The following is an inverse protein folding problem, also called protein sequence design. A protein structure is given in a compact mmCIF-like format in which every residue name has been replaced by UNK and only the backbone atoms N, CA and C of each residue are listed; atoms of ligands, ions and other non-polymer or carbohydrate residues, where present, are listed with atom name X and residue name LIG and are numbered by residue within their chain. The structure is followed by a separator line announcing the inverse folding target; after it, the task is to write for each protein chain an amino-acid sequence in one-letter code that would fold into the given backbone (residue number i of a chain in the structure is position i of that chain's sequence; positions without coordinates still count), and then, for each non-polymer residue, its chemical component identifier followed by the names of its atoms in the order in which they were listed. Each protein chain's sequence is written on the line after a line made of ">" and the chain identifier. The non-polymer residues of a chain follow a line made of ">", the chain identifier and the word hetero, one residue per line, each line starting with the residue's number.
data_IF_282930426291
#
_entry.id   IF_282930426291
#
_cell.length_a   1.000
_cell.length_b   1.000
_cell.length_c   1.000
_cell.angle_alpha   90.00
_cell.angle_beta   90.00
_cell.angle_gamma   90.00
#
_symmetry.space_group_name_H-M   'P 1'
#
loop_
_entity.id
_entity.type
_entity.pdbx_description
1 polymer ?
#
# COMPACT_ATOMS: atom_id res chain seq x y z
N UNK A 1 -42.03 -40.80 9.18
CA UNK A 1 -40.88 -41.69 8.14
C UNK A 1 -39.63 -40.67 8.63
N UNK A 2 -38.54 -41.65 9.03
CA UNK A 2 -37.71 -41.56 10.01
C UNK A 2 -36.52 -40.63 8.66
N UNK A 3 -35.26 -39.95 9.38
CA UNK A 3 -34.70 -39.61 8.47
C UNK A 3 -33.33 -38.52 8.92
N UNK A 4 -33.00 -38.51 10.21
CA UNK A 4 -31.81 -37.33 10.42
C UNK A 4 -30.12 -38.15 10.36
N UNK A 5 -29.62 -37.18 9.21
CA UNK A 5 -28.31 -37.58 9.16
C UNK A 5 -27.12 -36.79 9.95
N UNK A 6 -26.76 -37.30 11.54
CA UNK A 6 -25.60 -36.83 11.68
C UNK A 6 -24.58 -37.42 11.07
N UNK A 7 -23.39 -36.83 10.90
CA UNK A 7 -22.03 -36.93 10.16
C UNK A 7 -21.26 -36.07 11.34
N UNK A 8 -20.28 -37.38 12.18
CA UNK A 8 -19.14 -37.32 12.93
C UNK A 8 -18.14 -37.13 12.42
N UNK A 9 -16.81 -36.70 13.00
CA UNK A 9 -15.70 -37.10 12.92
C UNK A 9 -14.54 -36.63 11.49
N UNK A 10 -13.33 -36.48 11.68
CA UNK A 10 -11.84 -36.31 12.73
C UNK A 10 -10.96 -35.50 12.39
N UNK A 11 -10.59 -34.65 13.72
CA UNK A 11 -9.32 -34.11 13.36
C UNK A 11 -8.13 -35.22 13.64
N UNK A 12 -7.13 -34.35 12.65
CA UNK A 12 -5.97 -35.42 12.99
C UNK A 12 -4.98 -34.05 12.75
N UNK A 13 -4.15 -33.60 13.49
CA UNK A 13 -3.02 -32.65 13.20
C UNK A 13 -1.49 -33.83 12.90
N UNK A 14 -0.57 -33.27 11.98
CA UNK A 14 0.16 -33.50 11.88
C UNK A 14 1.44 -32.64 11.80
N UNK A 15 2.27 -32.88 12.72
CA UNK A 15 3.91 -32.25 13.12
C UNK A 15 5.14 -32.92 12.47
N UNK A 16 5.99 -32.16 12.87
CA UNK A 16 7.65 -32.44 12.79
C UNK A 16 8.31 -32.78 11.21
N UNK A 17 8.86 -31.71 10.92
CA UNK A 17 10.55 -31.87 10.74
C UNK A 17 11.30 -32.57 10.84
N UNK A 18 12.33 -32.76 9.70
CA UNK A 18 13.27 -33.20 9.52
C UNK A 18 14.03 -32.64 7.96
N UNK A 19 15.14 -32.05 7.42
CA UNK A 19 16.55 -32.61 8.26
C UNK A 19 17.41 -31.86 7.54
N UNK A 20 18.40 -31.62 8.20
CA UNK A 20 19.62 -30.61 7.32
C UNK A 20 20.58 -31.40 6.51
N UNK A 21 21.29 -31.20 5.33
CA UNK A 21 21.91 -31.38 4.61
C UNK A 21 23.52 -30.47 4.64
N UNK A 22 24.90 -31.10 4.82
CA UNK A 22 25.59 -30.59 5.08
C UNK A 22 26.41 -29.60 3.73
N UNK A 23 27.59 -29.29 3.65
CA UNK A 23 28.18 -28.28 3.13
C UNK A 23 28.77 -29.36 1.90
N UNK A 24 29.85 -28.67 0.86
CA UNK A 24 31.30 -29.01 0.86
C UNK A 24 31.55 -27.53 -0.18
N UNK A 25 32.62 -27.10 -0.12
CA UNK A 25 33.60 -26.29 -0.78
C UNK A 25 34.58 -26.81 -1.57
N UNK A 26 35.09 -26.06 -2.70
CA UNK A 26 36.71 -25.76 -2.90
C UNK A 26 36.71 -25.21 -4.34
N UNK A 27 38.53 -24.52 -3.80
CA UNK A 27 38.91 -23.91 -4.39
C UNK A 27 39.54 -23.72 -6.22
N UNK A 28 39.65 -22.64 -6.58
CA UNK A 28 40.74 -22.13 -7.47
C UNK A 28 41.28 -22.86 -8.81
N UNK A 29 41.85 -22.37 -10.00
CA UNK A 29 42.92 -21.92 -10.65
C UNK A 29 42.98 -21.17 -11.92
N UNK A 30 43.93 -20.67 -11.82
CA UNK A 30 43.90 -19.74 -12.86
C UNK A 30 44.96 -20.13 -14.33
N UNK A 31 45.26 -19.71 -14.84
CA UNK A 31 46.14 -19.47 -16.59
C UNK A 31 46.18 -18.66 -17.83
N UNK A 32 46.39 -17.86 -18.10
CA UNK A 32 47.19 -17.17 -18.97
C UNK A 32 46.87 -17.78 -20.95
N UNK A 33 46.47 -16.71 -21.74
CA UNK A 33 47.86 -16.19 -22.76
C UNK A 33 47.08 -15.63 -23.67
N UNK A 34 47.72 -14.18 -24.47
CA UNK A 34 47.11 -13.90 -25.14
C UNK A 34 48.00 -14.36 -27.15
N UNK A 35 48.01 -13.89 -27.82
CA UNK A 35 48.67 -12.31 -28.51
C UNK A 35 47.65 -11.20 -29.34
N UNK A 36 48.93 -10.79 -28.90
CA UNK A 36 48.22 -9.10 -29.30
C UNK A 36 48.39 -8.14 -31.14
N UNK A 37 47.11 -7.90 -31.91
CA UNK A 37 47.37 -6.98 -32.63
C UNK A 37 47.25 -5.45 -32.92
N UNK A 38 48.06 -4.64 -32.53
CA UNK A 38 47.68 -3.03 -32.97
C UNK A 38 47.10 -2.41 -34.19
N UNK A 39 46.77 -0.89 -34.41
CA UNK A 39 46.49 -0.45 -33.53
C UNK A 39 45.62 0.81 -34.65
N UNK A 40 44.69 1.32 -33.88
CA UNK A 40 44.76 2.85 -34.85
C UNK A 40 43.55 4.18 -33.46
N UNK A 41 44.04 5.53 -33.57
CA UNK A 41 44.12 6.30 -32.75
C UNK A 41 42.64 6.88 -32.38
N UNK A 42 41.58 6.94 -30.71
CA UNK A 42 41.05 8.30 -30.88
C UNK A 42 39.97 8.56 -31.79
N UNK A 43 38.97 9.32 -31.43
CA UNK A 43 38.45 10.08 -29.89
C UNK A 43 37.61 9.74 -28.95
N UNK A 44 37.55 10.11 -27.77
CA UNK A 44 35.82 9.69 -27.17
C UNK A 44 34.79 10.32 -26.79
N UNK A 45 33.53 9.51 -26.39
CA UNK A 45 32.82 10.15 -25.84
C UNK A 45 31.27 10.39 -27.19
N UNK A 46 29.85 10.31 -26.69
CA UNK A 46 29.30 10.13 -25.96
C UNK A 46 27.71 8.97 -25.68
N UNK A 47 27.78 8.82 -24.41
CA UNK A 47 26.37 7.72 -24.09
C UNK A 47 25.65 7.66 -25.06
N UNK A 48 24.64 6.83 -25.36
CA UNK A 48 23.27 6.12 -25.58
C UNK A 48 23.15 4.31 -25.12
N UNK A 49 22.55 4.09 -24.22
CA UNK A 49 21.44 2.64 -24.18
C UNK A 49 22.41 1.84 -23.98
N UNK A 50 22.70 0.78 -23.07
CA UNK A 50 22.60 -0.35 -22.97
C UNK A 50 21.77 -1.17 -22.74
N UNK A 51 20.85 -1.66 -24.06
CA UNK A 51 19.73 -2.49 -23.40
C UNK A 51 19.77 -3.27 -23.03
N UNK A 52 19.65 -3.88 -22.06
CA UNK A 52 19.91 -5.17 -21.35
C UNK A 52 17.93 -5.54 -21.76
N UNK A 53 17.82 -6.30 -22.58
CA UNK A 53 17.25 -6.90 -23.08
C UNK A 53 16.72 -8.21 -21.77
N UNK A 54 16.13 -8.08 -20.95
CA UNK A 54 15.65 -8.99 -19.95
C UNK A 54 15.41 -10.44 -20.62
N UNK A 55 15.69 -11.45 -20.91
CA UNK A 55 14.68 -12.45 -21.25
C UNK A 55 14.20 -12.92 -20.14
N UNK A 56 12.86 -12.81 -20.63
CA UNK A 56 11.84 -13.09 -19.72
C UNK A 56 11.56 -14.80 -20.17
N UNK A 57 12.37 -15.62 -21.03
CA UNK A 57 11.79 -16.84 -20.66
C UNK A 57 12.80 -17.91 -20.15
N UNK A 58 13.72 -17.34 -19.49
CA UNK A 58 14.83 -17.98 -18.45
C UNK A 58 14.06 -17.56 -16.93
N UNK A 59 13.16 -16.83 -16.92
CA UNK A 59 12.62 -16.11 -15.70
C UNK A 59 11.47 -17.04 -15.43
N UNK A 60 11.64 -18.22 -15.19
CA UNK A 60 10.75 -19.74 -14.24
C UNK A 60 10.47 -18.66 -12.91
N UNK A 61 9.16 -18.07 -13.05
CA UNK A 61 8.96 -17.45 -11.79
C UNK A 61 8.84 -18.87 -10.75
N UNK A 62 9.07 -18.90 -9.67
CA UNK A 62 9.58 -19.91 -8.85
C UNK A 62 8.07 -20.18 -7.82
N UNK A 63 6.99 -19.39 -8.30
CA UNK A 63 5.99 -19.38 -7.75
C UNK A 63 5.31 -20.91 -9.02
N UNK A 64 4.71 -21.86 -8.20
CA UNK A 64 3.57 -23.34 -8.94
C UNK A 64 2.43 -22.06 -9.73
N UNK A 65 2.21 -22.77 -10.17
CA UNK A 65 0.80 -22.54 -10.79
C UNK A 65 -0.44 -21.93 -10.04
N UNK A 66 -0.32 -23.21 -8.93
CA UNK A 66 -1.27 -22.76 -7.69
C UNK A 66 -1.24 -21.79 -7.19
N UNK A 67 0.27 -20.96 -6.75
CA UNK A 67 0.19 -19.74 -6.11
C UNK A 67 -0.11 -18.98 -6.74
N UNK A 68 -0.06 -18.95 -7.86
CA UNK A 68 -0.32 -17.82 -8.81
C UNK A 68 -1.59 -17.72 -9.27
N UNK A 69 -2.76 -18.87 -8.54
CA UNK A 69 -4.00 -18.89 -9.31
C UNK A 69 -4.80 -19.23 -8.29
N UNK A 70 -4.04 -19.28 -7.12
CA UNK A 70 -4.78 -18.81 -5.76
C UNK A 70 -5.46 -17.75 -5.68
N UNK A 71 -6.99 -18.06 -5.70
CA UNK A 71 -7.38 -16.70 -5.33
C UNK A 71 -6.80 -15.51 -4.40
N UNK A 72 -6.87 -14.45 -4.09
CA UNK A 72 -6.25 -13.71 -3.88
C UNK A 72 -7.22 -13.76 -2.70
N UNK A 73 -6.10 -13.92 -1.19
CA UNK A 73 -7.15 -13.93 0.34
C UNK A 73 -7.91 -12.66 0.14
N UNK A 74 -9.35 -13.43 0.16
CA UNK A 74 -10.05 -12.04 0.24
C UNK A 74 -9.65 -10.71 1.17
N UNK A 75 -8.28 -9.87 0.56
CA UNK A 75 -8.37 -9.29 1.98
C UNK A 75 -8.52 -8.34 2.75
N UNK A 76 -9.22 -8.54 3.79
CA UNK A 76 -9.82 -7.71 5.06
C UNK A 76 -9.61 -6.19 4.09
N UNK A 77 -10.90 -5.51 3.65
CA UNK A 77 -10.80 -3.99 3.28
C UNK A 77 -10.37 -3.48 4.11
N UNK A 78 -9.39 -2.64 3.90
CA UNK A 78 -8.94 -1.60 4.62
C UNK A 78 -7.89 -0.70 4.35
N UNK A 79 -8.50 0.49 4.78
CA UNK A 79 -7.21 1.43 4.33
C UNK A 79 -6.20 1.86 5.37
N UNK A 80 -4.95 2.37 4.85
CA UNK A 80 -4.25 3.18 5.96
C UNK A 80 -2.91 3.40 5.34
N UNK A 81 -2.21 4.72 6.46
CA UNK A 81 -1.41 5.38 5.90
C UNK A 81 -0.16 4.91 5.78
N UNK A 82 0.74 5.24 4.63
CA UNK A 82 1.75 4.43 4.15
C UNK A 82 3.16 5.17 5.32
N UNK A 83 3.23 6.83 5.45
CA UNK A 83 3.84 7.28 5.66
C UNK A 83 4.07 7.71 7.04
N UNK A 84 3.32 7.83 7.68
CA UNK A 84 2.49 8.31 9.05
C UNK A 84 2.36 6.86 9.94
N UNK A 85 2.89 7.14 11.13
CA UNK A 85 1.96 5.70 12.44
C UNK A 85 1.43 6.61 13.84
N UNK A 86 0.95 6.10 14.43
CA UNK A 86 0.37 6.43 15.78
C UNK A 86 1.68 6.71 16.58
N UNK A 87 2.05 7.92 16.87
CA UNK A 87 2.28 8.69 17.96
C UNK A 87 3.43 9.89 17.17
N UNK A 88 3.52 9.80 16.41
CA UNK A 88 5.06 10.59 15.11
C UNK A 88 5.08 12.22 15.68
N UNK A 89 5.57 12.24 15.30
CA UNK A 89 6.12 13.97 15.58
C UNK A 89 6.52 14.34 14.10
N UNK A 90 5.86 15.72 13.58
CA UNK A 90 5.74 15.90 12.16
C UNK A 90 5.71 17.43 12.27
N UNK A 91 6.50 18.28 11.42
CA UNK A 91 6.86 19.66 11.14
C UNK A 91 5.64 20.16 10.21
N UNK A 92 5.04 21.01 10.28
CA UNK A 92 4.30 21.62 9.22
C UNK A 92 4.52 22.55 8.16
N UNK A 93 3.88 22.37 6.85
CA UNK A 93 3.11 21.42 6.39
C UNK A 93 4.08 20.49 5.92
N UNK A 94 3.16 18.88 6.14
CA UNK A 94 3.70 17.32 6.16
C UNK A 94 2.99 16.20 4.91
N UNK A 95 3.78 15.81 4.16
CA UNK A 95 3.05 14.77 3.45
C UNK A 95 2.47 13.52 3.78
N UNK A 96 0.83 13.30 3.33
CA UNK A 96 0.19 12.15 3.86
C UNK A 96 0.12 11.05 3.00
N UNK A 97 0.47 10.23 2.60
CA UNK A 97 0.48 9.19 1.59
C UNK A 97 -0.33 7.90 1.82
N UNK A 98 -1.17 7.70 1.85
CA UNK A 98 -2.55 6.39 1.99
C UNK A 98 -2.73 5.49 0.95
N UNK A 99 -3.61 4.09 0.99
CA UNK A 99 -3.67 3.19 0.05
C UNK A 99 -4.96 2.59 0.84
N UNK A 100 -5.41 2.27 -0.05
CA UNK A 100 -6.83 0.67 0.22
C UNK A 100 -6.42 -0.13 -0.39
N UNK A 101 -6.45 -1.33 0.48
CA UNK A 101 -6.54 -3.04 -0.20
C UNK A 101 -7.99 -3.44 -0.16
N UNK A 102 -8.01 -4.58 -1.56
CA UNK A 102 -9.37 -4.56 -1.93
C UNK A 102 -10.62 -3.69 -2.40
N UNK A 103 -9.94 -2.89 -2.80
CA UNK A 103 -10.81 -1.90 -3.60
C UNK A 103 -9.76 -1.05 -4.36
N UNK A 104 -10.30 0.23 -5.75
CA UNK A 104 -10.06 0.46 -6.54
C UNK A 104 -10.48 1.93 -5.93
N UNK A 105 -9.38 2.67 -6.55
CA UNK A 105 -9.42 4.36 -6.15
C UNK A 105 -10.16 5.23 -7.49
N UNK A 106 -10.90 5.95 -7.49
CA UNK A 106 -12.01 6.21 -8.32
C UNK A 106 -11.98 7.56 -8.31
N UNK A 107 -11.92 8.43 -9.41
CA UNK A 107 -12.74 10.07 -8.94
C UNK A 107 -14.13 10.18 -8.93
N UNK A 108 -14.73 10.95 -8.01
CA UNK A 108 -16.21 11.26 -7.96
C UNK A 108 -17.07 11.04 -9.38
N UNK A 109 -16.34 11.90 -9.78
CA UNK A 109 -16.88 12.62 -11.63
C UNK A 109 -17.04 11.62 -12.39
N UNK A 110 -16.47 10.45 -12.13
CA UNK A 110 -16.36 9.03 -13.30
C UNK A 110 -17.78 8.40 -12.69
N UNK A 111 -18.52 8.68 -11.50
CA UNK A 111 -19.88 7.94 -11.16
C UNK A 111 -19.68 6.92 -10.18
N UNK A 112 -21.07 6.11 -10.83
CA UNK A 112 -20.48 4.46 -10.08
C UNK A 112 -19.84 3.46 -10.55
N UNK A 113 -18.59 3.47 -9.97
CA UNK A 113 -17.96 2.50 -10.74
C UNK A 113 -17.81 1.56 -9.46
N UNK A 114 -18.23 -0.11 -9.45
CA UNK A 114 -18.30 -1.13 -8.61
C UNK A 114 -16.83 -1.54 -8.12
N UNK A 115 -16.57 -1.59 -7.01
CA UNK A 115 -15.90 -1.91 -6.19
C UNK A 115 -14.25 -0.85 -6.14
N UNK A 116 -14.67 0.53 -6.38
CA UNK A 116 -14.49 1.74 -6.28
C UNK A 116 -14.91 2.63 -5.17
N UNK A 117 -13.99 3.59 -4.94
CA UNK A 117 -14.89 4.69 -4.25
C UNK A 117 -13.55 6.15 -4.06
N UNK A 118 -13.35 6.51 -3.03
CA UNK A 118 -12.20 7.48 -2.72
C UNK A 118 -12.13 8.06 -0.98
N UNK A 119 -10.84 8.56 -1.03
CA UNK A 119 -10.36 8.51 0.32
C UNK A 119 -10.94 9.77 0.70
N UNK A 120 -10.81 9.84 2.71
CA UNK A 120 -11.38 11.18 3.43
C UNK A 120 -10.30 10.75 4.35
N UNK A 121 -9.77 11.77 4.62
CA UNK A 121 -8.94 12.09 6.01
C UNK A 121 -9.64 12.43 6.61
N UNK A 122 -10.62 11.95 7.79
CA UNK A 122 -10.84 13.11 9.46
C UNK A 122 -9.75 13.28 10.33
N UNK A 123 -10.14 14.76 10.54
CA UNK A 123 -9.03 15.13 11.11
C UNK A 123 -9.46 15.48 12.49
N UNK A 124 -9.33 15.14 14.24
CA UNK A 124 -9.97 15.51 15.00
C UNK A 124 -11.37 15.28 15.04
N UNK A 125 -11.78 14.33 14.56
CA UNK A 125 -13.10 14.15 14.13
C UNK A 125 -13.26 12.25 14.81
N UNK A 126 -14.22 11.79 15.70
CA UNK A 126 -14.56 10.26 15.66
C UNK A 126 -15.13 9.76 14.44
N UNK A 127 -15.22 8.43 14.46
CA UNK A 127 -15.86 7.93 13.24
C UNK A 127 -17.34 8.26 12.65
N UNK A 128 -18.14 8.74 11.58
CA UNK A 128 -19.53 9.10 11.74
C UNK A 128 -20.38 7.70 12.11
N UNK A 129 -21.28 8.27 13.07
CA UNK A 129 -22.37 7.47 13.70
C UNK A 129 -23.32 6.87 12.41
N UNK A 130 -23.77 8.02 11.59
CA UNK A 130 -24.44 7.61 10.40
C UNK A 130 -23.61 6.73 9.45
N UNK A 131 -23.83 5.54 9.23
CA UNK A 131 -23.27 4.97 7.45
C UNK A 131 -23.76 5.10 6.29
N UNK A 132 -24.82 5.86 6.46
CA UNK A 132 -25.49 5.68 5.03
C UNK A 132 -25.32 7.18 4.80
N UNK A 133 -25.66 8.16 5.52
CA UNK A 133 -25.32 9.75 5.34
C UNK A 133 -23.97 10.09 4.23
N UNK A 134 -24.16 11.07 2.95
CA UNK A 134 -22.82 11.59 2.72
C UNK A 134 -22.06 11.64 4.16
N UNK A 135 -20.53 11.97 3.61
CA UNK A 135 -19.50 12.66 4.93
C UNK A 135 -19.77 14.33 4.56
N UNK A 136 -19.73 14.59 5.64
CA UNK A 136 -20.14 16.68 5.76
C UNK A 136 -19.11 17.13 4.93
N UNK A 137 -19.07 18.08 4.59
CA UNK A 137 -18.30 19.17 3.57
C UNK A 137 -18.28 19.81 4.75
N UNK A 138 -16.68 20.77 5.14
CA UNK A 138 -16.45 21.63 5.88
C UNK A 138 -17.09 23.14 5.14
N UNK A 139 -17.93 23.44 6.27
CA UNK A 139 -18.15 25.33 5.66
C UNK A 139 -16.88 26.13 5.20
N UNK A 140 -17.35 26.71 3.90
CA UNK A 140 -16.03 27.58 3.56
C UNK A 140 -15.66 28.71 3.85
N UNK A 141 -16.33 28.97 5.31
CA UNK A 141 -15.75 29.84 6.42
C UNK A 141 -14.29 29.22 7.36
N UNK A 142 -15.05 28.11 7.65
CA UNK A 142 -13.99 26.96 8.29
C UNK A 142 -12.55 26.36 7.82
N UNK A 143 -12.04 26.85 6.51
CA UNK A 143 -10.90 26.68 6.07
C UNK A 143 -9.94 26.61 7.14
N UNK A 144 -9.37 26.91 8.24
CA UNK A 144 -8.57 26.71 9.58
C UNK A 144 -8.94 25.21 9.60
N UNK A 145 -10.09 24.70 10.25
CA UNK A 145 -10.14 23.62 11.09
C UNK A 145 -11.02 22.56 9.76
N UNK A 146 -9.94 21.96 9.05
CA UNK A 146 -11.36 21.79 8.11
C UNK A 146 -11.11 19.74 8.92
N UNK A 147 -12.14 19.70 9.43
CA UNK A 147 -12.61 18.54 9.74
C UNK A 147 -12.87 17.00 8.62
N UNK A 148 -13.16 17.57 7.49
CA UNK A 148 -13.30 16.04 6.89
C UNK A 148 -12.33 16.29 5.51
N UNK A 149 -11.14 15.98 5.32
CA UNK A 149 -10.58 16.37 3.79
C UNK A 149 -10.92 15.63 2.93
N UNK A 150 -11.45 15.91 2.14
CA UNK A 150 -12.16 15.24 0.90
C UNK A 150 -11.00 14.99 -0.19
N UNK A 151 -11.70 13.53 -1.07
CA UNK A 151 -9.86 13.35 -1.71
C UNK A 151 -11.06 13.25 -3.38
N UNK A 152 -11.78 13.36 -3.80
CA UNK A 152 -12.87 13.75 -4.61
C UNK A 152 -12.47 13.33 -6.16
N UNK A 153 -11.16 13.81 -6.25
CA UNK A 153 -10.38 13.57 -7.58
C UNK A 153 -9.74 12.39 -7.79
N UNK A 154 -10.22 11.49 -6.65
CA UNK A 154 -9.00 9.86 -6.55
C UNK A 154 -7.31 10.54 -6.18
N UNK A 155 -7.37 11.31 -5.53
CA UNK A 155 -6.10 11.55 -4.61
C UNK A 155 -5.42 10.46 -3.75
N UNK A 156 -4.47 9.89 -3.56
CA UNK A 156 -3.62 8.71 -2.68
C UNK A 156 -2.98 9.47 -2.08
N UNK A 157 -2.46 10.73 -1.85
CA UNK A 157 -1.45 11.41 -1.19
C UNK A 157 -2.26 12.87 -0.73
N UNK A 158 -1.58 13.82 0.02
CA UNK A 158 -1.95 15.02 0.32
C UNK A 158 -0.78 15.94 1.05
N UNK A 159 -0.85 17.39 0.90
CA UNK A 159 -0.03 18.20 2.43
C UNK A 159 -1.14 18.52 3.05
N UNK A 160 -1.04 17.96 4.27
CA UNK A 160 -1.59 18.93 5.18
C UNK A 160 -0.70 20.11 5.79
N UNK A 161 -1.23 21.21 6.07
CA UNK A 161 -1.06 22.35 6.89
C UNK A 161 -1.87 22.25 8.37
N UNK A 162 -1.54 21.83 9.51
CA UNK A 162 -2.14 21.79 10.75
C UNK A 162 -1.35 22.48 11.52
N UNK A 163 -2.09 23.12 12.43
CA UNK A 163 -1.49 24.21 13.47
C UNK A 163 -0.65 23.47 14.43
N UNK A 164 0.03 23.66 15.32
CA UNK A 164 1.23 22.61 16.47
C UNK A 164 0.19 22.60 17.37
N UNK A 165 0.75 21.29 17.46
CA UNK A 165 -0.17 20.45 18.57
C UNK A 165 -0.49 19.16 18.29
N UNK A 166 -2.00 18.40 19.53
CA UNK A 166 -2.00 16.84 19.08
C UNK A 166 -3.09 16.77 18.19
N UNK A 167 -2.61 16.49 17.48
CA UNK A 167 -4.01 15.81 16.41
C UNK A 167 -4.44 13.99 16.40
N UNK A 168 -5.77 13.81 15.61
CA UNK A 168 -6.18 13.07 15.54
C UNK A 168 -6.24 12.74 13.96
N UNK A 169 -5.90 11.45 13.50
CA UNK A 169 -5.76 11.70 11.93
C UNK A 169 -6.89 9.84 11.85
N UNK A 170 -7.97 9.86 10.79
CA UNK A 170 -8.35 8.32 10.31
C UNK A 170 -8.50 8.46 9.07
N UNK A 171 -8.21 7.31 8.37
CA UNK A 171 -9.00 7.35 6.83
C UNK A 171 -10.07 6.70 6.37
N UNK A 172 -11.00 7.27 5.81
CA UNK A 172 -11.86 6.52 6.18
C UNK A 172 -12.62 6.43 4.19
N UNK A 173 -12.43 5.06 3.62
CA UNK A 173 -13.02 5.02 2.22
C UNK A 173 -14.35 5.28 2.05
N UNK A 174 -14.96 6.00 0.81
CA UNK A 174 -16.35 6.46 0.21
C UNK A 174 -16.47 6.29 -0.61
N UNK A 175 -18.10 5.78 -1.14
CA UNK A 175 -18.05 5.71 -2.86
C UNK A 175 -18.14 6.84 -3.13
N UNK A 176 -18.77 7.22 -4.35
CA UNK A 176 -18.85 8.50 -5.57
C UNK A 176 -19.94 9.62 -4.94
N UNK A 177 -20.78 9.15 -4.05
CA UNK A 177 -21.72 10.21 -3.01
C UNK A 177 -21.59 10.62 -1.75
N UNK A 178 -20.06 10.27 -1.32
CA UNK A 178 -19.34 10.56 -0.34
C UNK A 178 -20.02 9.61 0.79
N UNK A 179 -20.79 8.76 0.60
CA UNK A 179 -21.09 7.65 1.70
C UNK A 179 -20.19 6.83 2.26
N UNK A 180 -19.79 6.28 3.21
CA UNK A 180 -18.51 5.22 3.89
C UNK A 180 -19.00 3.66 3.67
N UNK A 181 -17.53 3.20 3.11
CA UNK A 181 -17.99 1.79 2.86
C UNK A 181 -17.68 1.04 4.12
N UNK A 182 -17.29 1.63 5.65
CA UNK A 182 -16.55 1.29 6.38
C UNK A 182 -15.63 0.95 6.64
N UNK A 183 -14.34 1.12 5.45
CA UNK A 183 -13.11 0.90 5.13
C UNK A 183 -12.38 1.88 5.54
N UNK A 184 -12.02 1.84 7.29
CA UNK A 184 -10.96 3.00 7.54
C UNK A 184 -9.67 2.30 8.30
N UNK A 185 -8.59 3.01 8.26
CA UNK A 185 -7.88 2.79 9.09
C UNK A 185 -8.03 3.22 10.34
N UNK A 186 -7.08 2.53 10.88
CA UNK A 186 -7.19 2.46 13.28
C UNK A 186 -6.68 4.60 13.06
N UNK A 187 -6.93 4.98 14.34
CA UNK A 187 -7.16 6.04 14.22
C UNK A 187 -5.07 6.32 14.89
N UNK A 188 -4.82 7.29 14.29
CA UNK A 188 -3.29 7.61 14.60
C UNK A 188 -3.48 8.64 15.44
N UNK A 189 -2.71 9.63 16.59
CA UNK A 189 -2.70 10.26 17.42
C UNK A 189 -1.57 10.77 16.56
N UNK A 190 -0.81 12.01 16.51
CA UNK A 190 0.24 12.82 15.55
C UNK A 190 0.36 13.99 16.65
N UNK A 191 1.91 14.62 17.22
CA UNK A 191 2.06 15.86 17.29
C UNK A 191 2.80 16.92 16.13
N UNK A 192 2.16 17.91 15.64
CA UNK A 192 2.57 18.88 15.35
C UNK A 192 3.68 19.49 15.89
N UNK A 193 4.64 20.07 15.37
CA UNK A 193 5.95 20.07 16.05
C UNK A 193 5.84 21.80 15.91
N UNK A 194 5.85 22.66 16.48
CA UNK A 194 6.15 24.43 16.71
C UNK A 194 6.91 24.76 15.49
N UNK A 195 6.81 25.54 14.63
CA UNK A 195 7.45 26.12 13.50
C UNK A 195 8.99 26.78 13.96
N UNK A 196 9.91 26.36 13.76
CA UNK A 196 11.47 27.08 14.20
C UNK A 196 11.46 28.43 13.59
N UNK A 197 11.12 29.02 15.23
CA UNK A 197 11.03 30.62 14.53
C UNK A 197 12.71 30.84 13.69
#
# INVERSE_FOLDING_TARGET
>A
MFGLFTYLSHQRPLSNLYQTSKAIGSTLTLVAAMPVLAATSAPAQIDSASTTTLNTESVISNNSAFERTRPFPTADKVAYFVNIKNGDKVRSPFRVAFVVSGMGVSPVKAGNIEGTGHHHILIDQPMPADIKSPLPFDRADEFKNQKYKHFGKGETEAVLDLPPGKHTLRLLFANHNHVPYYISSKEISIEVMDKVR
#
